data_IF_990268262685
#
_entry.id   IF_990268262685
#
_cell.length_a   1.000
_cell.length_b   1.000
_cell.length_c   1.000
_cell.angle_alpha   90.00
_cell.angle_beta   90.00
_cell.angle_gamma   90.00
#
_symmetry.space_group_name_H-M   'P 1'
#
loop_
_entity.id
_entity.type
_entity.pdbx_description
1 polymer ?
#
# COMPACT_ATOMS: atom_id res chain seq x y z
N UNK A 1 -21.58 47.56 34.82
CA UNK A 1 -20.60 46.64 33.50
C UNK A 1 -21.44 46.50 32.11
N UNK A 2 -20.75 46.70 31.11
CA UNK A 2 -21.14 46.83 30.06
C UNK A 2 -22.34 45.57 29.43
N UNK A 3 -23.86 45.88 29.25
CA UNK A 3 -24.64 45.05 28.38
C UNK A 3 -23.57 43.87 27.81
N UNK A 4 -22.92 44.26 27.01
CA UNK A 4 -22.20 43.50 26.21
C UNK A 4 -21.46 41.86 26.92
N UNK A 5 -20.81 42.99 28.06
CA UNK A 5 -19.94 42.39 29.53
C UNK A 5 -21.15 41.55 29.90
N UNK A 6 -22.13 41.72 30.15
CA UNK A 6 -22.92 40.71 31.16
C UNK A 6 -23.34 39.79 30.46
N UNK A 7 -23.72 39.64 28.65
CA UNK A 7 -23.85 38.94 27.57
C UNK A 7 -23.04 37.59 27.98
N UNK A 8 -21.85 38.35 27.64
CA UNK A 8 -20.69 37.19 27.92
C UNK A 8 -20.39 36.22 29.52
N UNK A 9 -21.06 37.00 30.18
CA UNK A 9 -20.43 36.53 31.74
C UNK A 9 -21.70 35.53 31.64
N UNK A 10 -23.14 35.80 31.21
CA UNK A 10 -24.36 35.07 31.12
C UNK A 10 -24.18 33.45 30.42
N UNK A 11 -23.59 33.89 29.14
CA UNK A 11 -23.02 33.11 28.11
C UNK A 11 -22.03 31.82 28.28
N UNK A 12 -21.06 32.27 29.37
CA UNK A 12 -20.38 31.68 29.71
C UNK A 12 -20.38 30.54 30.87
N UNK A 13 -21.53 30.99 31.62
CA UNK A 13 -22.38 30.50 32.87
C UNK A 13 -23.26 29.11 32.28
N UNK A 14 -23.87 29.40 30.87
CA UNK A 14 -24.87 28.71 30.20
C UNK A 14 -24.08 27.29 29.66
N UNK A 15 -22.97 27.77 29.13
CA UNK A 15 -21.99 27.06 28.27
C UNK A 15 -21.61 25.98 29.31
N UNK A 16 -20.87 26.65 30.84
CA UNK A 16 -20.73 25.54 31.76
C UNK A 16 -21.65 24.38 31.95
N UNK A 17 -23.32 25.08 32.41
CA UNK A 17 -23.90 24.59 33.13
C UNK A 17 -24.69 23.42 32.31
N UNK A 18 -24.53 23.66 30.54
CA UNK A 18 -24.81 22.69 29.68
C UNK A 18 -24.15 21.89 29.53
N UNK A 19 -23.04 21.97 29.72
CA UNK A 19 -21.62 20.83 29.80
C UNK A 19 -21.70 19.99 30.86
N UNK A 20 -21.86 20.86 31.54
CA UNK A 20 -22.12 19.74 32.99
C UNK A 20 -22.91 19.14 32.98
N UNK A 21 -24.23 19.63 32.66
CA UNK A 21 -25.45 19.03 32.73
C UNK A 21 -25.27 17.40 31.43
N UNK A 22 -24.62 17.86 30.07
CA UNK A 22 -24.51 16.80 29.01
C UNK A 22 -23.70 15.45 29.43
N UNK A 23 -22.56 16.25 30.13
CA UNK A 23 -21.58 15.04 30.12
C UNK A 23 -22.40 14.30 31.47
N UNK A 24 -22.96 14.49 32.38
CA UNK A 24 -23.67 14.06 33.16
C UNK A 24 -24.64 13.00 33.02
N UNK A 25 -25.32 13.44 32.07
CA UNK A 25 -26.64 12.54 30.88
C UNK A 25 -26.03 11.11 30.49
N UNK A 26 -24.90 11.07 30.05
CA UNK A 26 -23.73 10.47 29.53
C UNK A 26 -23.70 9.03 30.36
N UNK A 27 -24.11 8.12 30.11
CA UNK A 27 -23.96 6.62 30.87
C UNK A 27 -22.19 6.76 30.89
N UNK A 28 -21.99 6.87 32.28
CA UNK A 28 -20.83 6.71 33.00
C UNK A 28 -19.71 7.66 32.71
N UNK A 29 -20.32 9.21 32.58
CA UNK A 29 -19.55 10.37 32.30
C UNK A 29 -18.63 10.47 32.29
N UNK A 30 -17.50 11.25 32.92
CA UNK A 30 -15.56 10.96 32.12
C UNK A 30 -15.15 9.96 32.57
N UNK A 31 -15.97 8.64 33.19
CA UNK A 31 -15.53 7.45 33.55
C UNK A 31 -14.37 7.40 34.62
N UNK A 32 -13.41 8.97 34.84
CA UNK A 32 -12.06 8.62 35.13
C UNK A 32 -10.56 8.48 34.24
N UNK A 33 -11.54 8.63 32.53
CA UNK A 33 -10.71 8.52 31.47
C UNK A 33 -10.52 9.91 31.55
N UNK A 34 -8.99 10.28 31.28
CA UNK A 34 -8.01 11.19 30.65
C UNK A 34 -8.10 11.74 29.85
N UNK A 35 -8.17 11.15 28.74
CA UNK A 35 -8.56 11.87 27.36
C UNK A 35 -10.17 12.33 27.32
N UNK A 36 -10.97 11.86 28.15
CA UNK A 36 -12.58 12.70 27.84
C UNK A 36 -12.40 13.44 28.71
N UNK A 37 -11.64 13.59 29.60
CA UNK A 37 -11.69 15.21 30.79
C UNK A 37 -11.35 15.92 30.20
N UNK A 38 -9.28 15.65 29.37
CA UNK A 38 -9.00 16.75 28.31
C UNK A 38 -9.81 17.58 27.44
N UNK A 39 -10.66 16.27 27.10
CA UNK A 39 -11.48 16.76 25.86
C UNK A 39 -12.66 18.01 26.22
N UNK A 40 -12.96 17.52 27.56
CA UNK A 40 -14.29 18.30 28.16
C UNK A 40 -13.56 19.67 28.37
N UNK A 41 -12.27 19.88 29.02
CA UNK A 41 -11.59 20.88 29.29
C UNK A 41 -11.27 22.09 28.51
N UNK A 42 -10.79 21.02 27.40
CA UNK A 42 -10.61 21.99 26.01
C UNK A 42 -11.61 22.24 25.13
N UNK A 43 -12.84 21.62 25.37
CA UNK A 43 -13.76 22.74 24.66
C UNK A 43 -14.46 23.41 25.64
N UNK A 44 -14.64 23.70 26.82
CA UNK A 44 -14.76 24.59 27.59
C UNK A 44 -13.56 25.85 27.26
N UNK A 45 -12.27 25.53 27.09
CA UNK A 45 -11.39 26.16 27.15
C UNK A 45 -11.94 27.12 25.79
N UNK A 46 -11.95 26.76 24.53
CA UNK A 46 -12.50 27.22 23.31
C UNK A 46 -13.39 28.00 23.48
N UNK A 47 -14.59 27.81 24.58
CA UNK A 47 -16.26 28.14 24.39
C UNK A 47 -14.98 29.44 25.20
N UNK A 48 -14.93 29.44 26.56
CA UNK A 48 -14.43 30.79 26.73
C UNK A 48 -13.35 31.79 26.21
N UNK A 49 -12.65 31.64 25.04
CA UNK A 49 -12.10 31.71 24.51
C UNK A 49 -12.53 32.68 23.68
N UNK A 50 -13.66 31.89 22.64
CA UNK A 50 -14.53 32.39 21.69
C UNK A 50 -15.58 33.48 22.36
N UNK A 51 -15.69 33.38 23.73
CA UNK A 51 -16.77 34.45 24.34
C UNK A 51 -16.33 35.64 24.60
N UNK A 52 -14.80 35.44 25.12
CA UNK A 52 -13.80 36.38 25.14
C UNK A 52 -13.45 37.10 24.04
N UNK A 53 -13.60 36.61 23.43
CA UNK A 53 -13.16 37.36 22.09
C UNK A 53 -13.89 38.01 21.10
N UNK A 54 -15.14 37.64 21.30
CA UNK A 54 -16.65 38.40 20.43
C UNK A 54 -16.93 39.46 21.43
N UNK A 55 -16.92 39.31 23.00
CA UNK A 55 -17.24 40.14 23.77
C UNK A 55 -16.07 41.39 23.30
N UNK A 56 -14.70 40.92 23.52
CA UNK A 56 -13.35 41.90 23.05
C UNK A 56 -13.47 43.12 21.88
N UNK A 57 -14.55 42.10 20.95
CA UNK A 57 -14.52 42.62 19.74
C UNK A 57 -15.62 43.70 19.22
N UNK A 58 -16.54 42.78 19.71
CA UNK A 58 -18.38 43.86 20.05
C UNK A 58 -18.25 45.26 20.37
N UNK A 59 -17.61 44.87 21.73
CA UNK A 59 -16.91 46.21 22.31
C UNK A 59 -16.22 47.11 21.58
N UNK A 60 -15.38 46.65 20.88
CA UNK A 60 -14.25 47.50 20.72
C UNK A 60 -14.65 47.98 18.85
N UNK A 61 -15.77 47.72 18.90
CA UNK A 61 -16.28 48.34 17.31
C UNK A 61 -17.59 48.78 17.88
N UNK A 62 -18.13 48.88 18.79
CA UNK A 62 -18.88 50.17 19.18
C UNK A 62 -18.30 51.47 19.74
N UNK A 63 -16.69 51.21 20.41
CA UNK A 63 -16.16 52.44 20.78
C UNK A 63 -14.56 52.99 20.13
N UNK A 64 -14.58 52.01 18.97
CA UNK A 64 -13.49 52.22 18.19
C UNK A 64 -13.72 53.47 16.91
N UNK A 65 -13.06 54.35 16.54
CA UNK A 65 -13.17 55.55 15.36
C UNK A 65 -11.80 55.23 14.81
N UNK A 66 -12.07 54.45 13.00
CA UNK A 66 -11.43 54.84 12.82
C UNK A 66 -10.56 56.42 12.81
N UNK A 67 -9.29 56.76 12.68
CA UNK A 67 -8.68 57.82 13.15
C UNK A 67 -7.26 57.44 13.14
N UNK A 68 -6.28 58.17 12.38
CA UNK A 68 -4.89 58.58 12.43
C UNK A 68 -4.43 58.50 11.04
N UNK A 69 -3.01 58.66 10.64
CA UNK A 69 -2.72 59.07 9.37
C UNK A 69 -2.59 57.72 8.93
N UNK A 70 -2.71 57.78 7.21
CA UNK A 70 -3.00 56.96 6.59
C UNK A 70 -1.30 56.64 5.70
N UNK A 71 -1.64 55.52 5.43
CA UNK A 71 -0.32 54.88 5.05
C UNK A 71 0.13 55.37 3.49
N UNK A 72 1.01 55.68 2.46
CA UNK A 72 1.07 56.18 1.57
C UNK A 72 1.07 55.29 0.92
N UNK A 73 1.23 54.05 1.14
CA UNK A 73 0.28 52.74 -0.03
C UNK A 73 -1.21 52.41 -0.29
N UNK A 74 -1.64 52.47 -1.11
CA UNK A 74 -2.89 52.04 -1.46
C UNK A 74 -3.19 50.61 -1.90
N UNK A 75 -3.62 49.95 -2.06
CA UNK A 75 -4.23 48.30 -2.86
C UNK A 75 -5.74 48.64 -3.11
N UNK A 76 -5.66 48.52 -4.49
CA UNK A 76 -7.02 48.74 -5.14
C UNK A 76 -8.05 50.02 -4.87
N UNK A 77 -7.25 51.18 -4.44
CA UNK A 77 -7.57 52.42 -4.07
C UNK A 77 -8.43 52.69 -2.51
N UNK A 78 -7.62 51.22 -1.65
CA UNK A 78 -8.31 51.72 -0.41
C UNK A 78 -7.14 51.71 0.59
N UNK A 79 -7.01 53.04 0.92
CA UNK A 79 -6.35 53.50 1.83
C UNK A 79 -6.58 52.49 3.22
N UNK A 80 -5.34 52.44 3.80
CA UNK A 80 -5.06 51.57 5.59
C UNK A 80 -4.62 53.01 6.27
N UNK A 81 -5.08 52.53 7.68
CA UNK A 81 -4.47 53.80 8.53
C UNK A 81 -3.68 52.77 9.18
N UNK A 82 -2.09 53.88 9.26
CA UNK A 82 -1.05 53.14 10.35
C UNK A 82 -0.95 53.32 11.32
N UNK A 83 -1.90 51.92 11.76
CA UNK A 83 -2.23 51.02 13.25
C UNK A 83 -1.26 50.81 13.94
N UNK A 84 -0.84 50.63 15.23
CA UNK A 84 0.22 49.69 15.98
C UNK A 84 -0.43 48.58 16.17
N UNK A 85 0.20 47.14 16.01
CA UNK A 85 -0.14 46.09 15.98
C UNK A 85 -0.66 45.83 17.27
N UNK A 86 -1.77 45.21 17.60
CA UNK A 86 -2.68 44.88 18.68
C UNK A 86 -1.78 44.50 19.49
N UNK A 87 -1.10 44.31 20.73
CA UNK A 87 -0.47 43.51 21.84
C UNK A 87 -0.83 42.40 21.83
N UNK A 88 -2.15 42.28 21.85
CA UNK A 88 -2.41 40.59 21.61
C UNK A 88 -2.12 39.71 20.48
N UNK A 89 -1.97 40.13 19.43
CA UNK A 89 -1.48 39.50 18.16
C UNK A 89 0.13 39.65 18.24
N UNK A 90 0.62 40.40 18.82
CA UNK A 90 2.47 39.78 18.66
C UNK A 90 2.34 38.99 19.73
N UNK A 91 1.93 38.97 21.01
CA UNK A 91 2.16 38.06 22.01
C UNK A 91 1.68 36.54 21.07
N UNK A 92 0.15 36.24 20.58
CA UNK A 92 0.45 35.41 20.11
C UNK A 92 1.39 34.82 18.70
N UNK A 93 1.29 35.57 18.24
CA UNK A 93 2.45 35.35 16.81
C UNK A 93 3.99 35.13 17.64
N UNK A 94 4.78 35.71 18.28
CA UNK A 94 5.42 35.82 18.98
C UNK A 94 5.48 34.08 19.96
N UNK A 95 4.27 33.65 20.65
CA UNK A 95 4.11 32.64 21.14
C UNK A 95 4.38 31.44 20.16
N UNK A 96 3.32 31.35 19.26
CA UNK A 96 2.97 30.07 18.41
C UNK A 96 4.59 30.24 17.72
N UNK A 97 5.19 31.06 17.64
CA UNK A 97 6.70 30.88 16.84
C UNK A 97 7.80 30.17 17.82
N UNK A 98 7.57 30.56 19.25
CA UNK A 98 8.76 30.04 20.36
C UNK A 98 7.86 28.42 20.41
N UNK A 99 6.66 28.55 20.49
CA UNK A 99 6.04 27.00 20.15
C UNK A 99 6.58 25.98 19.38
N UNK A 100 6.38 26.36 17.63
CA UNK A 100 6.14 25.95 16.49
C UNK A 100 8.05 25.41 16.99
N UNK A 101 9.11 26.15 16.94
CA UNK A 101 10.86 25.94 16.91
C UNK A 101 10.81 25.01 18.02
N UNK A 102 10.02 25.02 19.52
CA UNK A 102 10.12 23.67 20.42
C UNK A 102 9.52 22.53 20.02
N UNK A 103 8.53 22.86 18.97
CA UNK A 103 7.70 21.61 18.52
C UNK A 103 8.40 20.86 17.55
N UNK A 104 9.43 21.39 16.43
CA UNK A 104 9.99 20.83 15.70
C UNK A 104 11.11 20.41 16.31
N UNK A 105 12.20 21.07 17.07
CA UNK A 105 13.28 20.62 17.73
C UNK A 105 13.22 19.78 18.88
N UNK A 106 12.12 19.39 19.62
CA UNK A 106 11.38 18.52 20.90
C UNK A 106 10.59 17.93 21.01
N UNK A 107 9.50 18.74 20.61
CA UNK A 107 8.03 17.97 21.15
C UNK A 107 7.55 17.19 19.51
N UNK A 108 8.27 16.92 18.59
CA UNK A 108 8.51 16.18 17.33
C UNK A 108 9.49 15.31 17.27
N UNK A 109 10.40 14.71 17.85
CA UNK A 109 11.70 14.61 17.53
C UNK A 109 11.48 13.18 16.50
N UNK A 110 12.72 12.67 15.82
CA UNK A 110 12.05 11.91 14.94
C UNK A 110 12.02 10.01 15.88
N UNK A 111 11.74 10.08 17.00
CA UNK A 111 11.60 8.78 18.14
C UNK A 111 10.64 9.15 18.24
N UNK A 112 9.28 10.65 18.09
CA UNK A 112 8.16 10.71 18.76
C UNK A 112 7.14 9.90 17.96
N UNK A 113 6.17 9.33 19.18
CA UNK A 113 5.16 8.37 17.88
C UNK A 113 4.33 9.00 16.83
N UNK A 114 4.78 8.48 15.94
CA UNK A 114 3.60 8.52 14.48
C UNK A 114 2.93 7.71 14.32
N UNK A 115 1.93 8.46 13.49
CA UNK A 115 0.66 7.41 12.94
C UNK A 115 1.07 6.74 11.92
N UNK A 116 2.18 6.92 11.22
CA UNK A 116 2.84 5.80 10.26
C UNK A 116 3.65 5.08 11.33
N UNK A 117 4.52 4.81 12.27
CA UNK A 117 4.59 4.14 13.26
C UNK A 117 3.76 3.16 13.66
N UNK A 118 2.67 3.74 14.59
CA UNK A 118 1.70 3.07 15.14
C UNK A 118 0.77 2.08 14.00
N UNK A 119 0.69 2.66 12.70
CA UNK A 119 0.30 1.76 11.62
C UNK A 119 1.05 0.38 11.25
N UNK A 120 2.47 0.88 11.38
CA UNK A 120 3.09 -0.20 10.99
C UNK A 120 3.20 -1.66 11.66
N UNK A 121 3.33 -0.91 12.83
CA UNK A 121 3.11 -1.53 14.49
C UNK A 121 2.02 -2.92 14.59
N UNK A 122 0.90 -1.88 14.32
CA UNK A 122 -0.45 -2.58 14.22
C UNK A 122 -0.41 -3.60 13.17
N UNK A 123 0.12 -2.93 12.20
CA UNK A 123 0.27 -4.50 10.82
C UNK A 123 1.05 -5.12 11.13
N UNK A 124 2.32 -4.90 11.97
CA UNK A 124 3.08 -6.03 12.08
C UNK A 124 2.79 -7.03 12.88
N UNK A 125 1.94 -6.45 14.15
CA UNK A 125 0.83 -7.50 15.24
C UNK A 125 -0.34 -8.01 14.36
N UNK A 126 -1.07 -7.90 13.91
CA UNK A 126 -2.17 -8.06 12.98
C UNK A 126 -1.23 -9.25 12.12
N UNK A 127 -0.50 -9.02 10.99
CA UNK A 127 -0.07 -10.24 10.71
C UNK A 127 1.00 -11.10 11.45
N UNK A 128 1.44 -11.02 12.44
CA UNK A 128 2.36 -12.00 13.09
C UNK A 128 1.03 -13.24 14.06
N UNK A 129 -0.19 -12.12 14.27
CA UNK A 129 -1.29 -13.18 14.83
C UNK A 129 -1.95 -14.05 13.81
N UNK A 130 -2.17 -13.09 12.74
CA UNK A 130 -2.83 -13.78 11.42
C UNK A 130 -2.14 -15.26 10.22
N UNK A 131 -0.65 -14.79 10.40
CA UNK A 131 0.07 -15.94 9.95
C UNK A 131 0.50 -17.18 11.68
N UNK A 132 -0.03 -16.90 12.88
CA UNK A 132 -0.01 -18.21 13.75
C UNK A 132 -1.26 -18.53 13.99
N UNK A 133 -2.50 -17.95 13.57
CA UNK A 133 -3.58 -18.58 13.47
C UNK A 133 -4.16 -19.52 12.00
N UNK A 134 -3.15 -19.32 10.65
CA UNK A 134 -3.97 -19.83 9.99
C UNK A 134 -1.72 -21.26 9.18
N UNK A 135 -0.97 -20.88 10.03
CA UNK A 135 -0.06 -21.91 9.96
C UNK A 135 -0.30 -23.63 9.47
N UNK A 136 -1.37 -23.77 10.53
CA UNK A 136 -1.23 -25.13 9.87
C UNK A 136 -2.93 -25.20 8.87
N UNK A 137 -3.29 -24.45 7.73
CA UNK A 137 -3.88 -24.76 7.01
C UNK A 137 -4.08 -25.70 6.48
N UNK A 138 -5.19 -26.51 6.11
CA UNK A 138 -5.18 -27.99 5.41
C UNK A 138 -5.37 -27.32 3.90
N UNK A 139 -5.17 -28.18 2.52
CA UNK A 139 -5.15 -27.73 1.58
C UNK A 139 -6.64 -27.65 0.97
N UNK A 140 -8.01 -27.53 1.34
CA UNK A 140 -8.85 -26.80 0.81
C UNK A 140 -9.21 -25.14 1.76
N UNK A 141 -8.88 -25.32 2.60
CA UNK A 141 -8.64 -23.93 3.13
C UNK A 141 -7.80 -23.08 2.76
N UNK A 142 -6.40 -23.37 2.12
CA UNK A 142 -5.47 -22.54 1.63
C UNK A 142 -5.63 -22.10 0.22
N UNK A 143 -6.46 -23.19 -0.71
CA UNK A 143 -7.41 -22.84 -1.83
C UNK A 143 -8.05 -21.94 -1.77
N UNK A 144 -9.17 -21.90 -0.23
CA UNK A 144 -10.50 -21.05 -0.19
C UNK A 144 -10.13 -19.76 -0.39
N UNK A 145 -9.35 -19.61 0.76
CA UNK A 145 -7.86 -18.22 1.22
C UNK A 145 -7.15 -17.93 0.16
N UNK A 146 -6.54 -18.74 -0.89
CA UNK A 146 -6.04 -18.26 -1.99
C UNK A 146 -6.98 -17.87 -3.55
N UNK A 147 -8.04 -17.99 -3.12
CA UNK A 147 -9.31 -17.67 -4.18
C UNK A 147 -9.96 -16.68 -3.72
N UNK A 148 -10.05 -16.53 -2.52
CA UNK A 148 -10.60 -14.94 -1.99
C UNK A 148 -9.76 -13.86 -2.51
N UNK A 149 -8.14 -13.94 -1.90
CA UNK A 149 -7.08 -13.12 -1.81
C UNK A 149 -7.06 -12.68 -3.81
N UNK A 150 -7.01 -13.90 -4.28
CA UNK A 150 -6.77 -13.67 -5.56
C UNK A 150 -8.13 -12.93 -6.65
N UNK A 151 -9.05 -12.68 -6.39
CA UNK A 151 -10.46 -12.46 -6.81
C UNK A 151 -9.75 -10.73 -6.35
N UNK A 152 -9.64 -10.21 -4.94
CA UNK A 152 -9.22 -8.82 -4.63
C UNK A 152 -7.88 -8.33 -5.58
N UNK A 153 -6.74 -9.06 -5.36
CA UNK A 153 -5.49 -8.66 -5.25
C UNK A 153 -5.12 -9.07 -7.26
N UNK A 154 -5.60 -9.70 -8.11
CA UNK A 154 -4.99 -10.82 -9.00
C UNK A 154 -5.98 -10.73 -9.89
N UNK A 155 -7.27 -10.61 -9.92
CA UNK A 155 -8.38 -10.62 -11.16
C UNK A 155 -8.25 -8.94 -11.56
N UNK A 156 -8.13 -8.01 -11.51
CA UNK A 156 -7.97 -7.15 -11.62
C UNK A 156 -7.07 -7.16 -13.17
N UNK A 157 -6.41 -8.00 -12.97
CA UNK A 157 -5.51 -7.93 -14.18
C UNK A 157 -5.65 -9.67 -14.60
N UNK A 158 -5.68 -10.49 -13.67
CA UNK A 158 -6.06 -11.78 -14.95
C UNK A 158 -6.81 -12.46 -15.30
N UNK A 159 -8.25 -11.55 -14.85
CA UNK A 159 -9.73 -12.09 -14.92
C UNK A 159 -10.08 -12.88 -13.95
N UNK A 160 -11.51 -12.62 -13.38
CA UNK A 160 -11.78 -13.80 -12.51
C UNK A 160 -12.10 -15.13 -13.56
N UNK A 161 -11.55 -15.65 -14.39
CA UNK A 161 -11.75 -16.91 -14.51
C UNK A 161 -10.16 -17.29 -14.62
N UNK A 162 -9.43 -16.11 -14.28
CA UNK A 162 -7.56 -16.33 -14.21
C UNK A 162 -7.17 -16.70 -16.35
N UNK A 163 -7.84 -16.18 -16.95
CA UNK A 163 -7.85 -16.43 -18.32
C UNK A 163 -6.91 -15.72 -19.19
N UNK A 164 -6.27 -14.16 -17.99
CA UNK A 164 -5.17 -13.12 -18.78
C UNK A 164 -6.19 -12.03 -19.72
N UNK A 165 -7.34 -11.52 -19.40
CA UNK A 165 -7.82 -11.09 -19.87
C UNK A 165 -7.33 -10.35 -21.70
N UNK A 166 -7.39 -11.33 -22.50
CA UNK A 166 -7.20 -11.30 -23.65
C UNK A 166 -5.71 -10.87 -24.12
N UNK A 167 -4.70 -11.33 -23.01
CA UNK A 167 -3.20 -11.00 -23.09
C UNK A 167 -3.20 -9.98 -21.81
N UNK A 168 -3.79 -9.44 -21.59
CA UNK A 168 -3.05 -8.00 -20.66
C UNK A 168 -2.20 -8.89 -19.61
N UNK A 169 -2.77 -10.14 -19.09
CA UNK A 169 -1.45 -10.63 -18.23
C UNK A 169 -1.64 -12.22 -18.32
N UNK A 170 -0.99 -12.94 -17.71
CA UNK A 170 -0.50 -14.53 -18.02
C UNK A 170 -2.38 -15.19 -18.06
N UNK A 171 -2.66 -16.14 -18.64
CA UNK A 171 -3.49 -16.75 -18.70
C UNK A 171 -3.02 -17.84 -17.50
N UNK A 172 -3.58 -18.07 -16.26
CA UNK A 172 -3.14 -19.24 -15.45
C UNK A 172 -3.91 -20.55 -15.24
N UNK A 173 -5.18 -20.66 -16.20
CA UNK A 173 -5.29 -21.88 -16.23
C UNK A 173 -4.11 -23.02 -17.05
N UNK A 174 -3.27 -22.21 -17.24
CA UNK A 174 -2.37 -22.92 -18.01
C UNK A 174 -0.92 -22.90 -17.87
N UNK A 175 0.72 -23.30 -17.39
CA UNK A 175 1.79 -22.92 -17.19
C UNK A 175 2.20 -21.86 -18.28
N UNK A 176 2.16 -21.88 -19.58
CA UNK A 176 2.58 -21.54 -20.15
C UNK A 176 2.09 -21.52 -21.48
N UNK A 177 2.07 -20.75 -22.35
CA UNK A 177 1.43 -20.14 -23.86
C UNK A 177 2.65 -20.37 -24.91
N UNK A 178 2.49 -21.07 -25.86
CA UNK A 178 3.96 -21.18 -27.23
C UNK A 178 4.10 -19.65 -27.54
N UNK A 179 3.40 -18.68 -27.47
CA UNK A 179 3.98 -17.54 -27.60
C UNK A 179 5.15 -17.37 -26.63
N UNK A 180 4.40 -17.25 -25.49
CA UNK A 180 5.55 -16.71 -24.36
C UNK A 180 6.84 -17.86 -24.31
N UNK A 181 6.88 -18.94 -24.49
CA UNK A 181 8.10 -19.98 -24.73
C UNK A 181 9.16 -19.52 -25.28
N UNK A 182 8.35 -19.83 -26.96
CA UNK A 182 8.84 -19.05 -28.27
C UNK A 182 9.58 -17.72 -27.96
N UNK A 183 9.07 -17.22 -27.33
CA UNK A 183 9.73 -15.40 -26.71
C UNK A 183 11.23 -15.85 -26.06
N UNK A 184 10.72 -16.71 -24.92
CA UNK A 184 11.55 -16.81 -23.93
C UNK A 184 12.94 -17.20 -24.57
N UNK A 185 12.68 -18.35 -25.88
CA UNK A 185 13.67 -19.34 -26.16
C UNK A 185 14.54 -18.57 -27.04
N UNK A 186 13.37 -17.33 -27.92
CA UNK A 186 14.70 -16.64 -28.75
C UNK A 186 15.79 -15.49 -28.24
N UNK A 187 14.79 -15.01 -27.01
CA UNK A 187 15.76 -13.73 -26.34
C UNK A 187 16.05 -14.07 -25.17
N UNK A 188 16.19 -14.95 -24.53
CA UNK A 188 16.29 -15.64 -22.76
C UNK A 188 15.56 -14.90 -21.90
N UNK A 189 16.09 -15.12 -20.68
CA UNK A 189 15.39 -14.81 -19.42
C UNK A 189 16.63 -14.48 -18.18
N UNK A 190 16.23 -13.43 -17.85
CA UNK A 190 17.15 -13.00 -16.36
C UNK A 190 16.61 -13.04 -15.38
N UNK A 191 14.93 -13.32 -15.02
CA UNK A 191 14.25 -13.02 -14.43
C UNK A 191 14.57 -13.57 -12.69
N UNK A 192 15.73 -14.29 -12.67
CA UNK A 192 16.45 -14.69 -11.68
C UNK A 192 15.28 -14.93 -9.91
N UNK A 193 14.05 -16.20 -10.52
CA UNK A 193 13.08 -16.35 -9.89
C UNK A 193 13.20 -17.36 -9.05
N UNK A 194 14.40 -18.12 -9.10
CA UNK A 194 14.87 -19.04 -7.92
C UNK A 194 15.85 -18.59 -7.16
N UNK A 195 16.22 -17.46 -7.33
CA UNK A 195 17.91 -17.15 -6.84
C UNK A 195 19.03 -17.30 -7.49
N UNK A 196 19.10 -17.75 -8.78
CA UNK A 196 20.21 -18.47 -9.49
C UNK A 196 20.45 -17.17 -10.35
N UNK A 197 21.82 -16.83 -10.30
CA UNK A 197 22.36 -16.04 -11.10
C UNK A 197 22.91 -16.41 -12.44
N UNK A 198 21.94 -18.05 -13.12
CA UNK A 198 22.45 -18.27 -14.15
C UNK A 198 20.79 -18.68 -14.86
N UNK A 199 21.42 -17.04 -16.46
CA UNK A 199 20.86 -16.77 -16.74
C UNK A 199 19.56 -17.92 -17.68
N UNK A 200 18.87 -18.16 -18.04
CA UNK A 200 18.62 -18.77 -19.43
C UNK A 200 18.93 -18.19 -20.78
N UNK A 201 19.94 -18.75 -21.40
CA UNK A 201 20.36 -18.37 -22.37
C UNK A 201 19.81 -18.32 -24.03
N UNK A 202 19.25 -17.30 -24.65
CA UNK A 202 18.59 -16.69 -25.72
C UNK A 202 19.22 -17.73 -26.97
N UNK A 203 18.44 -18.16 -27.82
CA UNK A 203 18.60 -19.01 -29.16
C UNK A 203 20.05 -19.04 -29.70
N UNK A 204 21.00 -18.70 -29.40
CA UNK A 204 22.35 -18.48 -29.90
C UNK A 204 23.30 -18.76 -28.98
N UNK A 205 22.66 -18.91 -27.54
CA UNK A 205 23.60 -20.08 -26.51
C UNK A 205 22.37 -21.67 -26.41
N UNK A 206 21.67 -21.92 -27.04
CA UNK A 206 20.94 -23.06 -26.88
C UNK A 206 21.25 -23.84 -28.02
N UNK A 207 22.14 -24.85 -28.34
CA UNK A 207 22.54 -26.00 -28.50
C UNK A 207 21.99 -27.48 -28.28
N UNK A 208 21.07 -27.82 -29.81
CA UNK A 208 20.56 -29.69 -29.41
C UNK A 208 21.59 -30.47 -29.70
N UNK A 209 21.62 -30.97 -28.84
CA UNK A 209 22.35 -32.25 -29.03
C UNK A 209 22.26 -33.52 -29.43
N UNK A 210 20.84 -33.53 -29.97
CA UNK A 210 20.39 -34.36 -30.88
C UNK A 210 21.12 -34.38 -32.24
N UNK A 211 20.79 -32.69 -32.98
CA UNK A 211 21.57 -32.63 -34.20
C UNK A 211 22.86 -32.37 -34.46
N UNK A 212 23.39 -31.76 -33.35
CA UNK A 212 24.81 -30.99 -33.16
C UNK A 212 24.93 -30.05 -33.65
N UNK A 213 23.45 -29.00 -33.61
CA UNK A 213 23.71 -27.72 -34.17
C UNK A 213 22.73 -26.76 -32.90
N UNK A 214 22.98 -25.52 -33.38
CA UNK A 214 22.04 -24.52 -32.76
C UNK A 214 20.60 -24.41 -33.42
N UNK A 215 19.73 -24.50 -31.97
CA UNK A 215 18.45 -24.75 -32.12
C UNK A 215 17.99 -23.89 -33.55
N UNK A 216 17.38 -24.41 -34.12
CA UNK A 216 16.08 -23.77 -35.60
C UNK A 216 15.32 -23.08 -35.01
N UNK A 217 14.27 -22.03 -35.88
CA UNK A 217 13.50 -21.74 -36.06
C UNK A 217 12.17 -22.90 -35.92
N UNK A 218 12.25 -23.58 -36.83
CA UNK A 218 11.18 -24.82 -36.53
C UNK A 218 11.17 -26.05 -35.43
N UNK A 219 12.62 -25.97 -34.98
CA UNK A 219 12.37 -26.28 -33.60
C UNK A 219 11.90 -25.60 -32.14
N UNK A 220 12.40 -24.31 -32.51
CA UNK A 220 11.89 -23.52 -31.19
C UNK A 220 10.37 -23.66 -31.67
N UNK A 221 9.26 -23.01 -33.06
CA UNK A 221 8.27 -23.26 -32.50
C UNK A 221 7.59 -24.50 -32.12
N UNK A 222 8.51 -26.10 -32.74
CA UNK A 222 7.94 -27.17 -32.28
C UNK A 222 7.99 -27.67 -30.89
N UNK A 223 9.15 -27.07 -30.25
CA UNK A 223 9.06 -27.52 -28.60
C UNK A 223 8.15 -26.22 -27.80
N UNK A 224 7.95 -24.88 -28.40
CA UNK A 224 7.03 -24.01 -27.81
C UNK A 224 5.99 -24.61 -27.77
N UNK A 225 4.99 -25.28 -28.66
CA UNK A 225 3.89 -25.98 -28.51
C UNK A 225 4.22 -27.45 -27.80
N UNK A 226 4.73 -28.16 -27.73
CA UNK A 226 5.41 -29.09 -27.12
C UNK A 226 4.93 -28.64 -25.29
N UNK A 227 6.16 -28.08 -24.75
CA UNK A 227 5.86 -26.98 -23.35
C UNK A 227 4.68 -26.65 -23.33
N UNK A 228 3.97 -25.63 -24.25
CA UNK A 228 2.24 -25.41 -23.92
C UNK A 228 1.35 -26.40 -23.67
N UNK A 229 1.50 -27.05 -24.34
CA UNK A 229 0.71 -28.61 -24.24
C UNK A 229 1.18 -29.67 -22.76
N UNK A 230 1.74 -29.04 -22.38
CA UNK A 230 2.05 -29.38 -21.06
C UNK A 230 2.89 -30.87 -20.98
N UNK A 231 3.75 -31.00 -21.77
CA UNK A 231 5.06 -31.80 -21.89
C UNK A 231 4.31 -33.16 -23.02
N UNK A 232 3.72 -32.64 -23.72
CA UNK A 232 3.08 -33.30 -24.64
C UNK A 232 2.91 -33.44 -26.08
N UNK A 233 3.24 -34.56 -27.44
CA UNK A 233 3.27 -33.98 -28.65
C UNK A 233 4.30 -34.18 -29.07
N UNK A 234 5.05 -33.59 -30.29
CA UNK A 234 5.48 -33.39 -30.91
C UNK A 234 7.08 -32.50 -30.40
N UNK A 235 8.01 -32.69 -30.70
CA UNK A 235 8.84 -31.65 -29.77
C UNK A 235 9.72 -32.20 -28.81
N UNK A 236 9.31 -33.44 -28.54
CA UNK A 236 10.21 -34.34 -26.93
C UNK A 236 11.57 -34.43 -27.17
N UNK A 237 11.82 -34.83 -28.67
CA UNK A 237 13.37 -34.97 -28.79
C UNK A 237 14.07 -33.76 -28.33
N UNK A 238 13.32 -32.65 -29.20
CA UNK A 238 13.81 -31.23 -29.19
C UNK A 238 14.37 -30.76 -27.72
N UNK A 239 13.35 -30.89 -27.00
CA UNK A 239 13.08 -30.44 -25.34
C UNK A 239 14.50 -31.38 -24.80
N UNK A 240 14.47 -32.66 -25.11
CA UNK A 240 15.57 -33.37 -24.45
C UNK A 240 17.06 -32.93 -24.77
N UNK A 241 16.97 -32.64 -26.72
CA UNK A 241 18.29 -32.27 -26.84
C UNK A 241 18.82 -31.03 -26.66
N UNK A 242 18.46 -29.90 -26.12
CA UNK A 242 18.20 -28.58 -25.92
C UNK A 242 17.42 -27.95 -24.72
N UNK A 243 16.60 -28.21 -23.83
CA UNK A 243 16.31 -27.60 -22.55
C UNK A 243 16.52 -28.74 -21.37
N UNK A 244 16.56 -30.40 -21.64
CA UNK A 244 16.34 -30.98 -20.49
C UNK A 244 17.86 -31.43 -19.50
N UNK A 245 18.78 -30.31 -20.14
CA UNK A 245 20.19 -30.46 -19.09
C UNK A 245 19.70 -29.74 -17.95
N UNK A 246 18.81 -28.27 -18.52
CA UNK A 246 18.70 -27.68 -17.35
C UNK A 246 17.49 -27.62 -17.13
N UNK A 247 15.85 -27.48 -17.52
CA UNK A 247 14.76 -27.96 -16.73
C UNK A 247 14.26 -29.29 -16.59
N UNK A 248 15.35 -29.89 -16.65
CA UNK A 248 15.33 -31.67 -16.27
C UNK A 248 14.22 -32.07 -17.41
N UNK A 249 14.68 -34.10 -17.44
CA UNK A 249 13.82 -34.38 -19.00
C UNK A 249 12.16 -34.40 -19.00
N UNK A 250 11.53 -33.99 -17.38
CA UNK A 250 10.23 -34.16 -17.21
C UNK A 250 9.66 -32.29 -17.56
N UNK A 251 11.01 -31.81 -17.25
CA UNK A 251 9.83 -30.17 -17.60
C UNK A 251 9.53 -29.74 -16.22
N UNK A 252 10.27 -30.53 -14.53
CA UNK A 252 10.20 -30.13 -13.58
C UNK A 252 10.78 -29.03 -13.14
N UNK A 253 12.04 -28.44 -13.71
CA UNK A 253 13.31 -27.34 -13.54
C UNK A 253 13.77 -28.23 -12.61
N UNK A 254 15.09 -27.72 -11.95
CA UNK A 254 16.40 -28.17 -10.89
C UNK A 254 16.19 -27.22 -10.10
N UNK A 255 16.13 -27.09 -8.99
CA UNK A 255 16.61 -26.14 -7.60
C UNK A 255 17.60 -25.16 -8.29
N UNK A 256 17.44 -24.52 -7.94
CA UNK A 256 18.55 -22.93 -8.34
C UNK A 256 19.53 -23.04 -9.93
N UNK A 257 18.53 -24.05 -10.47
CA UNK A 257 19.24 -24.06 -11.93
C UNK A 257 17.83 -23.52 -13.07
N UNK A 258 16.82 -23.91 -12.84
CA UNK A 258 15.90 -23.98 -14.05
C UNK A 258 14.52 -23.73 -13.20
N UNK A 259 13.20 -23.26 -13.43
CA UNK A 259 11.96 -23.51 -13.35
C UNK A 259 11.30 -24.66 -13.72
N UNK A 260 10.84 -24.79 -12.99
CA UNK A 260 9.43 -26.15 -13.44
C UNK A 260 8.69 -24.96 -14.82
N UNK A 261 8.97 -25.88 -15.65
CA UNK A 261 8.21 -25.73 -17.55
C UNK A 261 7.08 -26.52 -17.65
N UNK A 262 6.54 -27.61 -16.89
CA UNK A 262 5.73 -28.50 -16.49
C UNK A 262 4.21 -27.92 -16.21
N UNK A 263 4.49 -27.51 -14.64
CA UNK A 263 3.45 -27.12 -14.50
C UNK A 263 3.46 -26.01 -13.30
N UNK A 264 2.44 -25.22 -12.44
CA UNK A 264 2.85 -24.67 -11.71
C UNK A 264 3.33 -25.20 -10.66
N UNK A 265 4.09 -24.95 -9.36
CA UNK A 265 4.10 -25.23 -8.25
C UNK A 265 3.83 -24.03 -7.22
N UNK A 266 3.29 -24.09 -5.69
CA UNK A 266 3.25 -23.69 -5.00
C UNK A 266 4.75 -22.30 -4.54
N UNK A 267 5.89 -22.93 -5.04
CA UNK A 267 6.87 -21.93 -4.15
C UNK A 267 7.49 -21.51 -5.17
N UNK A 268 7.00 -21.20 -6.74
CA UNK A 268 7.07 -20.85 -7.67
C UNK A 268 6.19 -19.68 -7.98
N UNK A 269 4.83 -19.96 -7.68
CA UNK A 269 3.82 -18.87 -7.24
C UNK A 269 4.50 -17.79 -6.17
N UNK A 270 5.06 -18.48 -4.83
CA UNK A 270 5.41 -17.71 -3.51
C UNK A 270 6.65 -16.62 -4.52
N UNK A 271 7.27 -17.32 -5.22
CA UNK A 271 8.53 -16.65 -5.75
C UNK A 271 8.12 -15.60 -6.60
N UNK A 272 7.46 -15.90 -7.29
CA UNK A 272 6.73 -14.31 -8.53
C UNK A 272 6.18 -13.55 -7.60
N UNK A 273 5.79 -13.54 -6.67
CA UNK A 273 4.88 -12.74 -5.90
C UNK A 273 5.92 -11.63 -4.79
N UNK A 274 6.81 -12.78 -4.43
CA UNK A 274 7.91 -12.00 -3.65
C UNK A 274 8.53 -11.09 -4.61
N UNK A 275 9.34 -11.27 -5.60
CA UNK A 275 10.05 -10.52 -6.72
C UNK A 275 9.51 -10.21 -8.16
N UNK A 276 8.23 -10.28 -8.31
CA UNK A 276 7.89 -9.29 -9.15
C UNK A 276 7.89 -10.80 -10.59
N UNK A 277 7.99 -10.32 -11.88
CA UNK A 277 8.12 -10.84 -13.13
C UNK A 277 8.06 -9.71 -14.15
N UNK A 278 9.24 -9.51 -14.87
CA UNK A 278 9.33 -9.02 -16.31
C UNK A 278 8.98 -10.23 -17.30
N UNK A 279 8.31 -9.94 -18.47
CA UNK A 279 8.06 -10.95 -19.62
C UNK A 279 7.46 -10.55 -20.58
N UNK A 280 7.34 -11.06 -21.59
CA UNK A 280 6.98 -11.23 -23.09
C UNK A 280 5.72 -9.98 -23.08
N UNK A 281 4.56 -10.16 -21.93
CA UNK A 281 3.11 -9.84 -21.78
C UNK A 281 3.45 -8.31 -21.20
N UNK A 282 4.31 -7.97 -20.23
CA UNK A 282 4.94 -7.31 -19.86
C UNK A 282 5.41 -7.18 -18.21
N UNK A 283 5.41 -6.41 -17.44
CA UNK A 283 5.68 -6.67 -15.70
C UNK A 283 4.63 -6.70 -14.50
N UNK A 284 5.04 -7.90 -14.25
CA UNK A 284 3.93 -8.26 -13.02
C UNK A 284 5.00 -7.76 -11.61
N UNK A 285 4.22 -6.60 -11.05
CA UNK A 285 4.93 -5.92 -9.53
C UNK A 285 4.77 -7.29 -8.32
N UNK A 286 5.75 -6.96 -7.64
CA UNK A 286 5.77 -7.64 -6.24
C UNK A 286 4.56 -7.33 -5.41
N UNK A 287 4.39 -8.26 -4.70
CA UNK A 287 3.16 -8.13 -3.78
C UNK A 287 3.93 -7.99 -2.18
N UNK A 288 4.64 -6.81 -1.86
CA UNK A 288 5.33 -7.22 -0.54
C UNK A 288 4.14 -6.87 0.56
N UNK A 289 3.15 -6.84 0.39
CA UNK A 289 2.02 -6.46 1.35
C UNK A 289 0.81 -7.89 1.96
N UNK A 290 1.29 -8.89 0.78
CA UNK A 290 0.65 -10.03 1.40
C UNK A 290 2.14 -11.10 2.53
N UNK A 291 1.22 -11.56 3.03
CA UNK A 291 1.72 -12.33 4.06
C UNK A 291 2.35 -13.75 3.36
N UNK A 292 3.62 -14.57 3.98
CA UNK A 292 4.01 -15.84 3.32
C UNK A 292 2.76 -16.62 3.65
N UNK A 293 2.03 -16.96 4.53
CA UNK A 293 0.73 -17.62 4.44
C UNK A 293 -0.34 -17.64 3.64
N UNK A 294 -0.74 -15.86 2.87
CA UNK A 294 -1.45 -15.69 2.11
C UNK A 294 -0.50 -15.84 0.60
N UNK A 295 0.57 -15.78 0.27
CA UNK A 295 1.11 -16.08 -0.57
C UNK A 295 1.19 -17.21 -0.96
N UNK A 296 1.63 -18.60 0.08
CA UNK A 296 1.21 -19.64 0.42
C UNK A 296 -0.75 -20.52 0.01
N UNK A 297 -1.30 -19.58 0.18
CA UNK A 297 -2.81 -19.89 -0.15
C UNK A 297 -2.89 -19.50 -1.39
N UNK A 298 -2.26 -18.16 -2.58
CA UNK A 298 -2.66 -18.10 -3.38
C UNK A 298 -1.99 -19.30 -4.23
N UNK A 299 -0.66 -19.70 -3.83
CA UNK A 299 0.16 -20.68 -4.48
C UNK A 299 -0.90 -21.96 -4.91
N UNK A 300 -1.50 -22.40 -3.41
CA UNK A 300 -2.61 -23.95 -3.50
C UNK A 300 -3.39 -23.31 -4.40
N UNK A 301 -3.81 -22.11 -4.89
CA UNK A 301 -5.18 -21.97 -5.51
C UNK A 301 -4.48 -21.61 -7.16
N UNK A 302 -3.83 -20.88 -7.41
CA UNK A 302 -3.52 -21.23 -8.74
C UNK A 302 -2.84 -22.46 -8.95
N UNK A 303 -2.23 -22.92 -8.09
CA UNK A 303 -2.00 -24.57 -8.83
C UNK A 303 -2.71 -25.49 -9.36
N UNK A 304 -4.41 -25.61 -8.60
CA UNK A 304 -5.50 -25.85 -8.51
C UNK A 304 -6.22 -25.67 -9.85
N UNK A 305 -6.20 -24.47 -10.50
CA UNK A 305 -6.89 -23.74 -11.25
C UNK A 305 -6.15 -24.49 -12.60
N UNK A 306 -4.77 -25.08 -12.68
CA UNK A 306 -4.14 -25.60 -14.12
C UNK A 306 -4.09 -27.27 -13.78
N UNK A 307 -4.92 -27.52 -13.76
CA UNK A 307 -5.22 -28.89 -13.90
C UNK A 307 -5.91 -29.56 -15.15
#
# INVERSE_FOLDING_TARGET
>A
MNKVTLVGIISMVILAAATYLAVGLTKGGTGGDIVNQLAVVGALALGAITIFVVVKYVRQMQTDKAGGELAEESWDGIGEYKNELPFGWAILFAGTTVWAIWYFLAGYPVNAYSQIGEYNEAVAEHDAKFNAQFADMDQETKQDMGGSIFIVQCAPCHGLAADGIDGKAANLNQRLEAKTVKYVVEHGSNNQLLGTEMPMPDRNGLFNANTGALITDKEIDTVSQYVANGMKGPGADIFAGACAACHGADGKGQPYVAPDVAGYTPELIVNVLNHGKKGAIGTMPAFANLTEVQKEALGAYITSLSK
#
